data_IF_154956623609
#
_entry.id   IF_154956623609
#
_cell.length_a   1.000
_cell.length_b   1.000
_cell.length_c   1.000
_cell.angle_alpha   90.00
_cell.angle_beta   90.00
_cell.angle_gamma   90.00
#
_symmetry.space_group_name_H-M   'P 1'
#
loop_
_entity.id
_entity.type
_entity.pdbx_description
1 polymer ?
#
# COMPACT_ATOMS: atom_id res chain seq x y z
N UNK A 1 17.28 -13.34 20.92
CA UNK A 1 16.55 -12.29 20.65
C UNK A 1 16.24 -12.00 19.35
N UNK A 2 15.20 -12.11 17.94
CA UNK A 2 14.91 -12.19 16.59
C UNK A 2 15.83 -10.64 15.94
N UNK A 3 15.98 -10.72 15.33
CA UNK A 3 16.53 -9.77 14.26
C UNK A 3 15.20 -8.33 14.38
N UNK A 4 14.13 -8.59 14.24
CA UNK A 4 13.38 -7.77 13.74
C UNK A 4 12.94 -6.84 15.39
N UNK A 5 13.21 -7.72 16.70
CA UNK A 5 13.23 -6.93 18.17
C UNK A 5 14.44 -6.68 18.06
N UNK A 6 15.21 -6.78 17.66
CA UNK A 6 16.29 -6.19 18.02
C UNK A 6 16.67 -4.97 17.43
N UNK A 7 16.26 -4.57 16.36
CA UNK A 7 15.83 -3.20 15.52
C UNK A 7 14.42 -2.79 15.78
N UNK A 8 14.16 -3.40 16.66
CA UNK A 8 12.70 -2.35 17.28
C UNK A 8 13.29 -1.18 18.71
N UNK A 9 12.26 -0.27 18.58
CA UNK A 9 12.60 0.80 19.86
C UNK A 9 12.38 -0.23 21.22
N UNK A 10 13.51 0.18 22.58
CA UNK A 10 13.04 -1.00 23.44
C UNK A 10 12.20 -0.39 24.13
N UNK A 11 11.66 0.62 24.62
CA UNK A 11 10.73 1.32 25.33
C UNK A 11 9.21 0.45 24.50
N UNK A 12 9.10 0.51 23.40
CA UNK A 12 8.25 -0.53 22.34
C UNK A 12 8.05 -1.82 22.66
N UNK A 13 9.45 -2.63 22.66
CA UNK A 13 9.47 -4.04 23.39
C UNK A 13 9.05 -4.16 24.73
N UNK A 14 8.89 -3.40 25.64
CA UNK A 14 8.24 -3.40 26.81
C UNK A 14 7.18 -3.17 27.16
N UNK A 15 6.24 -2.44 26.20
CA UNK A 15 4.51 -2.32 26.01
C UNK A 15 3.71 -3.63 26.07
N UNK A 16 3.11 -3.43 27.06
CA UNK A 16 2.01 -4.43 27.14
C UNK A 16 0.81 -4.00 26.74
N UNK A 17 0.20 -4.62 25.63
CA UNK A 17 -0.73 -4.44 24.70
C UNK A 17 -1.70 -4.06 25.98
N UNK A 18 -2.88 -3.32 25.65
CA UNK A 18 -4.13 -3.09 25.83
C UNK A 18 -4.68 -4.12 26.39
N UNK A 19 -5.48 -4.32 27.34
CA UNK A 19 -6.51 -5.60 27.31
C UNK A 19 -7.76 -5.27 27.16
N UNK A 20 -8.18 -5.17 26.05
CA UNK A 20 -9.67 -4.89 25.78
C UNK A 20 -10.37 -6.32 26.39
N UNK A 21 -12.01 -5.74 25.98
CA UNK A 21 -13.42 -6.73 26.71
C UNK A 21 -12.57 -8.11 25.29
N UNK A 22 -13.05 -8.96 26.11
CA UNK A 22 -13.16 -10.48 25.41
C UNK A 22 -14.05 -10.60 24.57
N UNK A 23 -13.73 -10.81 23.35
CA UNK A 23 -14.53 -11.02 22.14
C UNK A 23 -15.36 -12.69 22.51
N UNK A 24 -16.58 -12.47 22.70
CA UNK A 24 -17.59 -13.69 23.15
C UNK A 24 -18.13 -13.47 22.52
N UNK A 25 -18.75 -14.13 21.07
CA UNK A 25 -20.33 -13.58 20.61
C UNK A 25 -21.22 -14.23 21.13
N UNK A 26 -21.13 -15.52 21.51
CA UNK A 26 -22.24 -16.36 21.74
C UNK A 26 -22.65 -16.01 23.25
N UNK A 27 -21.95 -14.78 23.95
CA UNK A 27 -22.45 -14.36 25.53
C UNK A 27 -23.67 -13.22 25.10
N UNK A 28 -23.80 -12.74 26.64
CA UNK A 28 -24.72 -11.49 26.62
C UNK A 28 -23.43 -10.37 27.10
N UNK A 29 -23.21 -9.73 26.18
CA UNK A 29 -21.84 -8.59 26.76
C UNK A 29 -22.55 -7.42 27.29
N UNK A 30 -21.99 -7.20 28.70
CA UNK A 30 -22.17 -6.26 29.77
C UNK A 30 -20.90 -6.16 30.51
N UNK A 31 -20.10 -5.72 29.46
CA UNK A 31 -18.77 -5.83 30.48
C UNK A 31 -17.67 -4.35 28.75
N UNK A 32 -18.69 -3.69 28.11
CA UNK A 32 -17.30 -2.86 27.59
C UNK A 32 -18.57 -1.46 27.27
N UNK A 33 -19.43 -1.30 28.08
CA UNK A 33 -20.30 -0.07 28.47
C UNK A 33 -21.09 0.50 26.95
N UNK A 34 -21.39 -0.95 26.45
CA UNK A 34 -21.99 -0.65 25.18
C UNK A 34 -23.47 -0.75 25.29
N UNK A 35 -24.03 0.46 24.72
CA UNK A 35 -25.56 0.50 24.47
C UNK A 35 -26.67 -0.97 24.15
N UNK A 36 -27.66 -0.91 25.09
CA UNK A 36 -28.14 -2.45 24.81
C UNK A 36 -29.09 -2.60 23.55
N UNK A 37 -28.98 -1.26 22.86
CA UNK A 37 -30.12 -0.91 21.89
C UNK A 37 -29.42 -0.33 20.52
N UNK A 38 -30.02 -0.97 19.17
CA UNK A 38 -29.21 -0.17 17.73
C UNK A 38 -29.76 1.04 17.68
N UNK A 39 -28.76 1.74 17.12
CA UNK A 39 -28.83 2.42 16.31
C UNK A 39 -30.00 2.50 15.29
N UNK A 40 -30.80 3.71 15.18
CA UNK A 40 -31.89 3.64 13.87
C UNK A 40 -30.79 3.53 12.53
N UNK A 41 -30.99 2.64 11.55
CA UNK A 41 -30.84 2.26 10.20
C UNK A 41 -29.72 1.34 10.62
N UNK A 42 -29.31 1.05 11.76
CA UNK A 42 -28.36 0.21 11.53
C UNK A 42 -28.56 -1.21 11.06
N UNK A 43 -28.06 -1.21 9.52
CA UNK A 43 -27.85 -2.66 9.04
C UNK A 43 -26.55 -3.58 8.97
N UNK A 44 -26.37 -3.83 9.61
CA UNK A 44 -25.14 -4.24 10.18
C UNK A 44 -24.91 -5.99 10.62
N UNK A 45 -24.55 -6.95 10.65
CA UNK A 45 -24.96 -7.80 11.08
C UNK A 45 -24.80 -7.79 12.90
N UNK A 46 -23.45 -7.66 13.24
CA UNK A 46 -23.05 -7.86 15.04
C UNK A 46 -24.01 -6.58 15.54
N UNK A 47 -24.24 -5.43 14.62
CA UNK A 47 -24.72 -4.30 15.42
C UNK A 47 -23.74 -3.16 15.63
N UNK A 48 -24.15 -1.90 15.19
CA UNK A 48 -23.48 -0.72 15.49
C UNK A 48 -23.10 -0.22 16.68
N UNK A 49 -24.06 -0.62 17.83
CA UNK A 49 -23.70 -0.74 19.26
C UNK A 49 -22.68 -1.12 20.02
N UNK A 50 -21.45 -2.30 19.19
CA UNK A 50 -20.88 -3.05 19.59
C UNK A 50 -19.86 -3.09 19.24
N UNK A 51 -19.21 -2.94 19.71
CA UNK A 51 -17.35 -2.91 19.67
C UNK A 51 -17.25 -3.89 18.58
N UNK A 52 -16.63 -3.61 17.66
CA UNK A 52 -15.74 -5.04 16.90
C UNK A 52 -14.82 -5.92 17.59
N UNK A 53 -14.65 -7.22 16.59
CA UNK A 53 -13.47 -7.81 17.09
C UNK A 53 -12.11 -7.27 16.56
N UNK A 54 -11.13 -6.87 17.61
CA UNK A 54 -10.10 -6.10 17.29
C UNK A 54 -9.14 -6.44 16.65
N UNK A 55 -9.06 -7.71 16.15
CA UNK A 55 -8.25 -8.26 14.72
C UNK A 55 -9.47 -9.13 14.07
N UNK A 56 -10.40 -8.84 13.34
CA UNK A 56 -11.48 -10.09 12.90
C UNK A 56 -10.50 -11.39 12.71
N UNK A 57 -10.72 -12.02 13.76
CA UNK A 57 -10.15 -13.78 13.08
C UNK A 57 -10.49 -14.10 11.66
N UNK A 58 -12.31 -13.89 11.06
CA UNK A 58 -12.46 -14.51 9.99
C UNK A 58 -11.81 -13.98 8.81
N UNK A 59 -11.73 -12.31 8.63
CA UNK A 59 -11.08 -11.75 8.11
C UNK A 59 -9.37 -11.68 7.65
N UNK A 60 -8.55 -12.21 8.74
CA UNK A 60 -7.41 -12.75 9.16
C UNK A 60 -6.84 -13.72 8.43
N UNK A 61 -8.40 -14.85 8.26
CA UNK A 61 -7.97 -16.63 7.87
C UNK A 61 -8.19 -16.01 6.26
N UNK A 62 -9.30 -15.57 5.98
CA UNK A 62 -9.50 -15.38 4.72
C UNK A 62 -8.14 -14.57 3.82
N UNK A 63 -7.50 -12.94 4.30
CA UNK A 63 -6.62 -12.78 3.72
C UNK A 63 -5.37 -13.50 3.65
N UNK A 64 -5.23 -14.42 5.09
CA UNK A 64 -3.84 -15.31 5.15
C UNK A 64 -4.29 -16.59 4.39
N UNK A 65 -5.17 -16.79 3.42
CA UNK A 65 -5.46 -17.64 2.48
C UNK A 65 -5.24 -17.84 1.20
N UNK A 66 -5.87 -15.94 1.12
CA UNK A 66 -5.73 -15.21 -0.13
C UNK A 66 -4.12 -14.71 -0.47
N UNK A 67 -3.31 -14.65 0.58
CA UNK A 67 -2.14 -13.91 0.27
C UNK A 67 -0.57 -15.98 0.72
N UNK A 68 -1.27 -16.31 0.84
CA UNK A 68 -0.56 -18.02 1.45
C UNK A 68 0.71 -17.76 2.19
N UNK A 69 -0.02 -16.99 3.31
CA UNK A 69 0.97 -17.13 4.47
C UNK A 69 -0.04 -17.67 5.68
N UNK A 70 0.73 -17.97 7.20
CA UNK A 70 0.36 -18.12 8.05
C UNK A 70 -0.44 -16.90 9.27
N UNK A 71 -1.95 -17.24 9.90
CA UNK A 71 -2.71 -16.27 10.67
C UNK A 71 -1.56 -15.20 10.93
N UNK A 72 -1.06 -16.08 11.56
CA UNK A 72 0.38 -15.64 12.93
C UNK A 72 1.20 -14.42 12.22
N UNK A 73 1.33 -14.84 10.82
CA UNK A 73 2.09 -13.60 10.01
C UNK A 73 1.53 -12.13 9.69
N UNK A 74 0.14 -11.95 9.88
CA UNK A 74 -0.72 -10.57 9.22
C UNK A 74 -1.43 -10.35 10.12
N UNK A 75 -1.13 -8.91 10.30
CA UNK A 75 -2.52 -8.16 10.92
C UNK A 75 -2.81 -7.06 9.96
N UNK A 76 -4.26 -6.95 10.33
CA UNK A 76 -5.11 -5.68 9.52
C UNK A 76 -5.34 -4.74 10.09
N UNK A 77 -5.38 -3.52 9.52
CA UNK A 77 -5.27 -2.37 9.19
C UNK A 77 -6.06 -1.86 8.75
N UNK A 78 -5.92 0.06 9.22
CA UNK A 78 -7.20 0.93 8.10
C UNK A 78 -6.33 0.97 7.32
N UNK A 79 -6.38 0.27 6.21
CA UNK A 79 -5.20 0.27 4.79
C UNK A 79 -3.67 0.44 5.12
N UNK A 80 -3.53 0.59 3.97
CA UNK A 80 -1.53 0.39 4.31
C UNK A 80 -0.85 1.41 4.94
N UNK A 81 -1.44 2.13 5.30
CA UNK A 81 -1.11 3.58 6.06
C UNK A 81 -0.89 3.77 6.79
N UNK A 82 -2.17 2.51 8.19
CA UNK A 82 -2.11 2.42 9.27
C UNK A 82 -0.58 1.52 9.31
N UNK A 83 -0.41 0.74 8.55
CA UNK A 83 0.56 -0.28 8.69
C UNK A 83 1.89 0.70 8.76
N UNK A 84 2.21 1.56 7.91
CA UNK A 84 3.18 2.25 7.65
C UNK A 84 3.42 3.25 9.30
N UNK A 85 1.96 3.47 9.51
CA UNK A 85 2.40 4.34 10.59
C UNK A 85 2.62 3.49 12.02
N UNK A 86 2.46 2.21 12.26
CA UNK A 86 2.49 1.15 13.37
C UNK A 86 4.36 1.00 13.03
N UNK A 87 4.74 0.54 11.52
CA UNK A 87 5.81 0.21 11.51
C UNK A 87 7.17 1.78 12.21
N UNK A 88 6.59 2.67 11.73
CA UNK A 88 7.58 3.83 12.26
C UNK A 88 7.23 4.40 13.84
N UNK A 89 6.52 3.47 14.19
CA UNK A 89 6.18 3.64 15.78
C UNK A 89 7.06 2.75 16.55
N UNK A 90 7.02 1.49 16.32
CA UNK A 90 7.81 0.75 16.46
C UNK A 90 9.36 0.20 16.08
N UNK A 91 9.77 1.28 15.07
CA UNK A 91 11.54 0.93 14.33
C UNK A 91 12.15 2.58 14.64
N UNK A 92 11.48 3.81 15.15
CA UNK A 92 11.76 4.82 14.30
C UNK A 92 11.90 5.61 15.67
N UNK A 93 13.09 6.15 16.35
CA UNK A 93 13.39 6.93 17.60
C UNK A 93 13.59 8.90 17.26
N UNK A 94 12.50 9.56 17.68
CA UNK A 94 12.65 10.62 17.23
C UNK A 94 14.21 11.56 17.54
N UNK A 95 14.39 12.14 16.27
CA UNK A 95 15.69 12.66 15.96
C UNK A 95 16.86 11.89 16.08
N UNK A 96 16.65 10.28 16.17
CA UNK A 96 17.78 9.42 15.87
C UNK A 96 17.97 8.87 14.94
N UNK A 97 16.66 7.95 14.48
CA UNK A 97 16.30 7.11 13.80
C UNK A 97 15.60 8.15 12.51
N UNK A 98 16.13 7.24 11.05
CA UNK A 98 15.53 7.18 9.94
C UNK A 98 14.67 6.50 9.02
N UNK A 99 14.09 6.76 7.80
CA UNK A 99 13.89 6.04 6.94
C UNK A 99 14.59 6.39 5.87
N UNK A 100 14.69 5.18 5.28
CA UNK A 100 15.58 5.28 3.50
C UNK A 100 14.23 4.98 2.56
N UNK A 101 13.88 5.76 1.33
CA UNK A 101 13.08 5.35 0.37
C UNK A 101 13.93 5.63 -0.86
N UNK A 102 13.16 5.01 -2.14
CA UNK A 102 13.45 5.49 -3.08
C UNK A 102 12.57 6.95 -3.63
N UNK A 103 13.16 7.60 -4.46
CA UNK A 103 12.36 8.96 -4.74
C UNK A 103 12.50 8.82 -6.66
N UNK A 104 11.16 9.11 -7.21
CA UNK A 104 10.09 9.32 -6.95
C UNK A 104 9.02 8.13 -6.32
N UNK A 105 8.19 8.60 -4.91
CA UNK A 105 7.34 7.14 -4.90
C UNK A 105 6.05 7.82 -3.57
N UNK A 106 5.62 6.42 -3.60
CA UNK A 106 4.59 7.09 -2.37
C UNK A 106 4.62 8.13 -1.11
N UNK A 107 4.83 9.12 -1.09
CA UNK A 107 4.81 10.21 -0.02
C UNK A 107 4.30 9.91 1.31
N UNK A 108 3.65 9.06 1.78
CA UNK A 108 3.11 8.42 3.19
C UNK A 108 4.41 7.95 3.62
N UNK A 109 5.47 7.65 3.24
CA UNK A 109 6.39 6.91 4.08
C UNK A 109 7.09 8.29 4.65
N UNK A 110 7.48 8.82 3.91
CA UNK A 110 7.84 10.54 4.11
C UNK A 110 6.93 10.99 5.45
N UNK A 111 6.02 10.98 4.96
CA UNK A 111 5.21 11.84 6.03
C UNK A 111 4.77 10.72 7.09
N UNK A 112 4.66 9.65 6.94
CA UNK A 112 4.56 9.20 8.61
C UNK A 112 6.17 9.16 9.21
N UNK A 113 7.39 8.95 9.01
CA UNK A 113 8.30 9.53 9.25
C UNK A 113 8.88 10.88 9.58
N UNK A 114 8.19 11.82 9.54
CA UNK A 114 8.00 12.76 9.49
C UNK A 114 6.95 13.52 11.53
N UNK A 115 5.72 12.67 11.16
CA UNK A 115 5.36 12.07 11.82
C UNK A 115 5.65 11.89 13.75
N UNK A 116 6.34 10.74 13.35
CA UNK A 116 7.58 10.18 14.68
C UNK A 116 8.78 10.67 14.89
N UNK A 117 8.75 11.99 14.27
CA UNK A 117 9.94 13.04 14.23
C UNK A 117 11.23 12.32 14.10
N UNK A 118 11.41 11.67 12.87
CA UNK A 118 12.49 10.80 12.44
C UNK A 118 13.01 11.42 11.30
N UNK A 119 14.15 11.02 10.88
CA UNK A 119 14.91 11.41 9.39
C UNK A 119 14.44 10.81 8.30
N UNK A 120 14.48 11.35 6.71
CA UNK A 120 13.82 10.37 5.96
C UNK A 120 15.44 10.69 4.81
N UNK A 121 15.78 9.86 4.21
CA UNK A 121 16.83 9.62 3.19
C UNK A 121 16.29 9.28 1.82
N UNK A 122 17.04 9.35 1.11
CA UNK A 122 16.19 9.61 -0.30
C UNK A 122 17.43 9.14 -1.16
N UNK A 123 17.21 7.93 -2.27
CA UNK A 123 17.56 7.40 -3.52
C UNK A 123 16.88 7.66 -4.55
N UNK A 124 17.03 8.56 -5.48
CA UNK A 124 16.33 8.64 -6.66
C UNK A 124 16.80 7.72 -7.68
N UNK A 125 15.39 6.82 -8.35
CA UNK A 125 15.16 6.17 -9.59
C UNK A 125 16.04 6.32 -10.53
N UNK A 126 16.29 5.65 -11.42
CA UNK A 126 17.10 5.60 -12.61
C UNK A 126 15.98 6.31 -13.57
N UNK A 127 15.63 7.31 -14.06
CA UNK A 127 14.87 7.92 -14.73
C UNK A 127 14.84 7.60 -16.34
N UNK A 128 16.55 7.50 -16.75
CA UNK A 128 16.89 6.48 -17.97
C UNK A 128 16.98 5.12 -18.59
N UNK A 129 16.44 4.29 -17.12
CA UNK A 129 15.89 3.19 -17.27
C UNK A 129 14.90 2.76 -16.60
N UNK A 130 14.02 3.43 -16.85
CA UNK A 130 12.40 3.39 -16.63
C UNK A 130 11.99 2.99 -15.05
N UNK A 131 12.42 4.12 -14.64
CA UNK A 131 12.50 4.28 -12.96
C UNK A 131 12.84 3.04 -12.39
N UNK A 132 14.07 2.21 -13.21
CA UNK A 132 14.89 1.19 -12.23
C UNK A 132 15.05 1.15 -10.64
N UNK A 133 15.53 0.60 -9.95
CA UNK A 133 15.84 0.26 -8.48
C UNK A 133 17.37 -0.07 -8.88
N UNK A 134 18.45 0.76 -8.06
CA UNK A 134 19.77 0.81 -8.15
C UNK A 134 20.30 -0.17 -6.77
N UNK A 135 20.51 -1.49 -6.86
CA UNK A 135 20.74 -1.51 -5.40
C UNK A 135 21.88 -1.18 -4.95
N UNK A 136 23.12 -0.60 -5.54
CA UNK A 136 23.98 -0.26 -5.06
C UNK A 136 24.58 0.98 -4.30
N UNK A 137 23.06 1.53 -5.40
CA UNK A 137 23.24 3.50 -4.78
C UNK A 137 22.49 3.22 -3.82
N UNK A 138 21.24 2.31 -3.45
CA UNK A 138 20.44 2.30 -2.44
C UNK A 138 21.56 1.72 -1.59
N UNK A 139 21.84 0.86 -1.42
CA UNK A 139 22.74 0.29 -0.08
C UNK A 139 24.34 0.88 -0.19
N UNK A 140 24.97 1.68 -0.95
CA UNK A 140 26.04 2.94 -0.89
C UNK A 140 25.19 3.98 0.29
N UNK A 141 23.92 4.36 -0.34
CA UNK A 141 23.07 5.08 0.78
C UNK A 141 23.19 5.11 2.44
N UNK A 142 22.65 3.76 2.50
CA UNK A 142 22.22 2.70 3.93
C UNK A 142 23.15 3.42 4.75
N UNK A 143 22.58 3.57 6.18
CA UNK A 143 23.35 3.88 7.40
C UNK A 143 22.83 3.13 8.57
N UNK A 144 23.10 2.77 9.80
CA UNK A 144 22.60 1.57 10.89
C UNK A 144 21.58 2.43 11.66
N UNK A 145 21.39 4.04 11.25
CA UNK A 145 20.28 4.57 12.01
C UNK A 145 18.94 4.59 11.07
N UNK A 146 19.21 4.00 9.43
CA UNK A 146 18.51 3.97 8.77
C UNK A 146 17.44 2.81 9.17
N UNK A 147 16.71 2.67 10.29
CA UNK A 147 15.61 1.43 10.35
C UNK A 147 14.39 0.59 9.54
N UNK A 148 13.79 1.53 8.42
CA UNK A 148 12.82 1.35 7.58
C UNK A 148 13.20 1.26 6.38
N UNK A 149 13.03 0.78 5.60
CA UNK A 149 13.78 0.98 4.01
C UNK A 149 12.54 0.23 2.93
N UNK A 150 11.92 1.31 2.26
CA UNK A 150 10.52 1.60 1.82
C UNK A 150 10.80 1.10 0.14
N UNK A 151 10.09 -0.17 -0.33
CA UNK A 151 10.20 -0.16 -1.93
C UNK A 151 9.09 -0.62 -1.91
N UNK A 152 8.53 0.25 -2.99
CA UNK A 152 7.08 -0.15 -3.52
C UNK A 152 6.95 -0.62 -4.78
N UNK A 153 6.54 -1.85 -5.12
CA UNK A 153 6.31 -2.61 -6.19
C UNK A 153 5.30 -3.20 -6.51
N UNK A 154 4.52 -3.10 -7.86
CA UNK A 154 5.14 -1.87 -8.39
C UNK A 154 4.97 -0.44 -7.87
N UNK A 155 5.81 0.69 -8.32
CA UNK A 155 6.02 1.89 -7.85
C UNK A 155 4.98 2.75 -8.09
N UNK A 156 4.21 3.58 -7.12
CA UNK A 156 3.62 4.56 -7.45
C UNK A 156 4.40 5.90 -6.96
N UNK A 157 4.68 6.92 -8.14
CA UNK A 157 3.66 6.95 -9.49
C UNK A 157 4.41 6.28 -10.91
N UNK A 158 5.59 6.11 -10.88
CA UNK A 158 5.92 5.15 -11.54
C UNK A 158 5.56 4.25 -12.67
N UNK A 159 4.92 3.77 -12.51
CA UNK A 159 3.73 1.76 -12.54
C UNK A 159 5.03 1.01 -12.99
N UNK A 160 6.24 1.25 -12.70
CA UNK A 160 6.71 -0.15 -12.86
C UNK A 160 7.46 -0.85 -11.59
N UNK A 161 7.53 -2.21 -11.66
CA UNK A 161 7.99 -3.20 -10.81
C UNK A 161 9.70 -3.13 -11.02
N UNK A 162 10.20 -3.12 -9.48
CA UNK A 162 11.48 -3.45 -9.49
C UNK A 162 11.83 -5.09 -10.14
N UNK A 163 13.29 -5.21 -10.42
CA UNK A 163 13.67 -6.03 -10.79
C UNK A 163 14.17 -7.19 -9.50
N UNK A 164 13.38 -8.33 -9.81
CA UNK A 164 13.70 -9.08 -8.57
C UNK A 164 14.75 -9.77 -8.01
N UNK A 165 16.10 -9.62 -8.72
CA UNK A 165 17.33 -9.71 -8.25
C UNK A 165 17.56 -8.37 -7.73
N UNK A 166 17.39 -6.92 -8.03
CA UNK A 166 17.26 -5.50 -7.28
C UNK A 166 16.76 -5.97 -6.23
N UNK A 167 15.34 -6.25 -6.37
CA UNK A 167 14.81 -6.31 -4.38
C UNK A 167 15.50 -7.38 -3.51
N UNK A 168 16.06 -8.60 -4.35
CA UNK A 168 16.65 -9.64 -3.39
C UNK A 168 18.21 -8.98 -2.95
N UNK A 169 19.08 -8.24 -3.84
CA UNK A 169 20.29 -7.69 -3.28
C UNK A 169 20.02 -7.06 -2.38
N UNK A 170 18.80 -6.35 -2.17
CA UNK A 170 18.45 -5.22 -1.43
C UNK A 170 18.23 -6.03 0.37
N UNK A 171 17.41 -6.70 -0.09
CA UNK A 171 16.94 -7.47 1.29
C UNK A 171 18.09 -8.15 1.71
N UNK A 172 18.82 -9.32 0.80
CA UNK A 172 20.17 -9.51 1.36
C UNK A 172 21.39 -9.08 1.86
N UNK A 173 21.44 -8.02 1.43
CA UNK A 173 22.52 -7.04 1.90
C UNK A 173 21.79 -6.61 3.06
N UNK A 174 20.45 -6.13 3.58
CA UNK A 174 20.22 -5.37 5.00
C UNK A 174 19.27 -6.24 5.86
N UNK A 175 19.64 -7.88 5.64
CA UNK A 175 18.84 -8.98 6.81
C UNK A 175 19.51 -8.75 8.12
N UNK A 176 18.50 -8.46 8.90
CA UNK A 176 19.09 -8.37 10.01
C UNK A 176 19.57 -7.12 10.22
N UNK A 177 19.47 -5.63 9.33
CA UNK A 177 20.43 -4.70 9.82
C UNK A 177 19.04 -3.47 9.55
N UNK A 178 18.25 -3.33 8.75
CA UNK A 178 17.12 -2.92 8.71
C UNK A 178 15.80 -3.66 7.91
N UNK A 179 15.00 -3.43 8.68
CA UNK A 179 13.22 -3.91 8.23
C UNK A 179 13.10 -3.24 6.31
N UNK A 180 13.46 -3.87 5.65
CA UNK A 180 12.87 -3.93 4.44
C UNK A 180 11.18 -4.26 3.99
N UNK A 181 10.59 -2.88 3.60
CA UNK A 181 9.06 -3.06 3.62
C UNK A 181 9.06 -3.07 2.21
N UNK A 182 8.35 -3.84 1.91
CA UNK A 182 7.80 -3.99 0.39
C UNK A 182 6.39 -3.53 0.02
N UNK A 183 6.08 -2.83 -0.25
CA UNK A 183 4.59 -2.21 -0.73
C UNK A 183 4.11 -2.75 -1.83
N UNK A 184 3.19 -3.74 -1.79
CA UNK A 184 2.85 -4.26 -2.86
C UNK A 184 1.50 -3.93 -3.02
N UNK A 185 0.72 -2.47 -2.56
CA UNK A 185 -0.65 -1.95 -3.39
C UNK A 185 -0.98 -2.10 -4.33
N UNK A 186 0.03 -2.61 -5.50
CA UNK A 186 -0.43 -2.64 -7.20
C UNK A 186 -0.19 -4.04 -7.52
N UNK A 187 0.33 -5.31 -6.51
CA UNK A 187 0.74 -6.47 -7.24
C UNK A 187 -0.16 -7.04 -7.96
N UNK A 188 -1.77 -6.64 -7.99
CA UNK A 188 -2.87 -7.32 -8.54
C UNK A 188 -2.61 -7.77 -9.79
N UNK A 189 -2.21 -6.37 -10.70
CA UNK A 189 -1.50 -5.76 -11.76
C UNK A 189 -0.40 -6.15 -12.38
N UNK A 190 0.32 -6.85 -11.47
CA UNK A 190 1.58 -7.21 -11.93
C UNK A 190 1.79 -8.95 -12.23
N UNK A 191 2.67 -9.01 -13.46
CA UNK A 191 3.25 -10.65 -13.99
C UNK A 191 3.94 -11.11 -12.87
N UNK A 192 4.37 -10.28 -11.66
CA UNK A 192 5.24 -11.18 -10.93
C UNK A 192 4.64 -11.52 -9.53
N UNK A 193 4.88 -12.75 -9.07
CA UNK A 193 4.34 -13.33 -8.04
C UNK A 193 5.17 -12.00 -6.64
N UNK A 194 4.06 -11.88 -5.72
CA UNK A 194 3.91 -11.69 -4.23
C UNK A 194 5.26 -11.95 -3.79
N UNK A 195 6.21 -10.78 -2.90
CA UNK A 195 7.54 -11.32 -2.01
C UNK A 195 7.10 -11.61 -0.50
N UNK A 196 5.55 -11.77 -0.44
CA UNK A 196 5.36 -12.82 0.70
C UNK A 196 5.96 -14.15 0.90
N UNK A 197 5.95 -14.98 -0.11
CA UNK A 197 6.86 -15.90 -0.45
C UNK A 197 8.28 -16.08 0.36
N UNK A 198 8.88 -14.51 0.44
CA UNK A 198 10.10 -13.97 0.91
C UNK A 198 10.44 -14.03 2.70
N UNK A 199 9.27 -14.47 3.28
CA UNK A 199 8.86 -14.46 4.71
C UNK A 199 9.91 -15.43 5.64
N UNK A 200 9.98 -16.52 4.44
CA UNK A 200 10.80 -17.37 5.31
C UNK A 200 12.09 -17.61 4.94
N UNK A 201 12.63 -16.50 3.85
CA UNK A 201 14.04 -16.50 3.39
C UNK A 201 14.86 -15.35 4.07
N UNK A 202 14.30 -14.32 4.37
CA UNK A 202 14.73 -13.14 5.05
C UNK A 202 14.17 -12.84 6.35
N UNK A 203 15.07 -12.29 7.46
CA UNK A 203 14.00 -12.43 8.38
C UNK A 203 13.86 -10.73 8.80
N UNK A 204 13.93 -9.96 8.13
CA UNK A 204 13.24 -8.73 8.23
C UNK A 204 12.99 -7.94 7.11
N UNK A 205 12.46 -8.82 6.21
CA UNK A 205 10.98 -8.61 5.66
C UNK A 205 9.61 -8.17 5.90
N UNK A 206 9.36 -6.88 5.93
CA UNK A 206 7.58 -6.91 5.99
C UNK A 206 6.93 -6.86 4.22
N UNK A 207 5.59 -6.94 3.81
CA UNK A 207 5.11 -6.55 3.00
C UNK A 207 3.80 -6.09 3.24
N UNK A 208 3.63 -4.70 2.97
CA UNK A 208 2.26 -3.78 2.64
C UNK A 208 1.08 -4.83 1.50
N UNK A 209 -0.18 -4.70 1.92
CA UNK A 209 -1.23 -4.92 0.49
C UNK A 209 -2.43 -4.27 1.49
N UNK A 210 -3.73 -3.70 0.19
CA UNK A 210 -4.14 -3.50 0.21
C UNK A 210 -5.49 -3.76 -0.29
N UNK A 211 -7.19 -3.80 0.38
CA UNK A 211 -7.73 -3.87 -0.40
C UNK A 211 -8.55 -2.44 -1.09
N UNK A 212 -7.57 -1.66 -0.99
CA UNK A 212 -8.35 -0.35 -1.89
C UNK A 212 -8.40 -0.56 -3.44
N UNK A 213 -7.88 -1.04 -3.92
CA UNK A 213 -7.07 -0.79 -5.20
C UNK A 213 -7.91 -2.56 -6.23
N UNK A 214 -7.26 -3.29 -6.49
CA UNK A 214 -8.17 -4.36 -7.17
C UNK A 214 -9.34 -4.65 -6.40
N UNK A 215 -9.82 -4.70 -5.40
CA UNK A 215 -10.61 -5.00 -4.52
C UNK A 215 -11.52 -4.02 -4.98
N UNK A 216 -11.55 -2.86 -5.20
CA UNK A 216 -12.23 -1.87 -5.30
C UNK A 216 -12.28 -0.84 -3.94
N UNK A 217 -11.83 -1.24 -3.04
CA UNK A 217 -13.21 -0.93 -1.33
C UNK A 217 -11.67 -0.06 -1.01
N UNK A 218 -11.35 1.09 -1.90
CA UNK A 218 -10.87 2.28 -1.06
C UNK A 218 -11.55 3.02 0.14
N UNK A 219 -13.22 3.04 -0.35
CA UNK A 219 -14.05 4.21 0.28
C UNK A 219 -13.63 2.97 2.11
N UNK A 220 -13.34 1.95 1.80
CA UNK A 220 -13.82 1.05 3.24
C UNK A 220 -12.33 0.59 4.28
N UNK A 221 -11.15 1.02 3.56
CA UNK A 221 -9.77 1.26 4.59
C UNK A 221 -9.24 0.50 5.11
N UNK A 222 -9.41 -0.96 4.08
CA UNK A 222 -8.38 -2.14 4.89
C UNK A 222 -7.22 -2.56 3.77
N UNK A 223 -6.09 -2.72 4.67
CA UNK A 223 -4.96 -2.79 4.40
C UNK A 223 -4.44 -4.45 5.09
N UNK A 224 -3.03 -4.83 4.94
CA UNK A 224 -2.90 -5.58 5.69
C UNK A 224 -0.90 -5.59 6.31
N UNK A 225 -0.62 -5.60 7.21
CA UNK A 225 0.70 -5.82 7.36
C UNK A 225 0.88 -7.36 7.54
N UNK A 226 2.07 -7.75 6.58
CA UNK A 226 2.60 -9.28 6.24
C UNK A 226 4.26 -9.34 6.72
N UNK A 227 4.52 -9.68 8.25
CA UNK A 227 5.81 -9.92 8.63
C UNK A 227 5.67 -11.32 9.24
N UNK A 228 7.37 -11.41 10.22
CA UNK A 228 7.19 -12.70 10.88
C UNK A 228 6.48 -11.84 12.04
N UNK A 229 5.96 -13.41 12.46
CA UNK A 229 4.91 -13.11 13.89
C UNK A 229 5.52 -12.68 15.07
N UNK A 230 6.91 -12.65 15.06
CA UNK A 230 7.39 -11.60 16.15
C UNK A 230 6.79 -9.74 15.99
N UNK A 231 7.30 -9.78 14.60
CA UNK A 231 6.72 -8.13 14.72
C UNK A 231 5.17 -8.50 13.78
N UNK A 232 4.31 -9.31 13.98
CA UNK A 232 3.15 -9.00 14.14
C UNK A 232 2.89 -8.80 15.57
N UNK A 233 2.82 -9.27 16.62
CA UNK A 233 2.82 -9.43 18.00
C UNK A 233 3.10 -8.09 18.54
N UNK A 234 4.25 -7.60 17.74
CA UNK A 234 4.75 -5.82 18.34
C UNK A 234 3.60 -5.40 17.80
N UNK A 235 3.27 -4.94 16.85
CA UNK A 235 2.18 -4.28 15.91
C UNK A 235 1.06 -4.58 16.61
N UNK A 236 0.35 -5.39 17.44
CA UNK A 236 -0.89 -5.79 18.00
C UNK A 236 -0.69 -4.70 18.90
N UNK A 237 0.41 -4.76 19.72
CA UNK A 237 0.06 -3.94 21.25
C UNK A 237 0.62 -2.52 20.93
N UNK A 238 0.76 -2.56 19.53
CA UNK A 238 0.80 -0.32 19.48
C UNK A 238 -0.44 -0.04 18.56
N UNK A 239 -1.20 -1.04 17.76
CA UNK A 239 -2.41 -0.60 17.15
C UNK A 239 -3.45 -0.48 17.48
N UNK A 240 -4.32 0.76 17.65
CA UNK A 240 -5.61 0.73 18.28
C UNK A 240 -6.75 -0.27 18.05
N UNK A 241 -6.86 -0.76 19.41
CA UNK A 241 -7.91 -2.40 19.76
C UNK A 241 -8.90 -2.15 18.36
N UNK A 242 -9.89 -1.23 18.50
CA UNK A 242 -10.81 -1.37 17.19
C UNK A 242 -10.64 -0.73 16.24
N UNK A 243 -9.43 -0.80 15.48
CA UNK A 243 -9.07 -0.24 14.33
C UNK A 243 -10.18 -0.01 13.27
N UNK A 244 -10.53 -1.51 12.95
CA UNK A 244 -11.55 -1.69 11.85
C UNK A 244 -13.20 -0.88 12.52
N UNK A 245 -13.94 -0.99 10.96
CA UNK A 245 -15.22 -0.44 11.80
C UNK A 245 -15.90 -1.64 11.38
N UNK A 246 -17.30 -2.32 11.91
CA UNK A 246 -17.79 -3.00 12.05
C UNK A 246 -18.41 -3.27 10.35
N UNK A 247 -19.19 -2.22 9.79
CA UNK A 247 -18.96 -1.79 8.02
C UNK A 247 -18.52 -2.43 7.31
N UNK A 248 -17.09 -1.94 7.88
CA UNK A 248 -16.22 -2.05 6.59
C UNK A 248 -15.54 -3.30 6.71
N UNK A 249 -15.49 -3.95 8.12
CA UNK A 249 -14.85 -5.19 8.40
C UNK A 249 -16.20 -6.57 7.44
N UNK A 250 -17.60 -6.25 7.76
CA UNK A 250 -18.56 -7.05 6.80
C UNK A 250 -18.18 -6.79 5.52
N UNK A 251 -17.96 -5.67 4.57
CA UNK A 251 -17.82 -5.57 3.71
C UNK A 251 -16.44 -6.03 2.97
N UNK A 252 -15.24 -6.03 3.79
CA UNK A 252 -14.72 -6.92 3.32
C UNK A 252 -14.45 -8.38 2.86
N UNK A 253 -15.39 -8.95 4.27
CA UNK A 253 -15.88 -10.42 3.78
C UNK A 253 -16.51 -10.31 2.55
N UNK A 254 -17.64 -9.78 2.58
CA UNK A 254 -18.00 -9.99 0.80
C UNK A 254 -17.20 -10.06 -0.09
N UNK A 255 -16.20 -9.03 0.04
CA UNK A 255 -15.89 -8.91 -1.06
C UNK A 255 -14.27 -10.00 -1.43
N UNK A 256 -14.25 -10.74 -0.38
CA UNK A 256 -13.39 -11.54 -0.30
C UNK A 256 -13.71 -13.04 -0.48
N UNK A 257 -15.10 -13.30 -1.06
CA UNK A 257 -15.84 -13.98 -1.02
C UNK A 257 -14.82 -14.82 -2.26
N UNK A 258 -14.90 -16.52 -2.36
CA UNK A 258 -14.52 -16.70 -3.66
C UNK A 258 -14.85 -16.57 -4.58
N UNK A 259 -16.36 -15.88 -5.13
CA UNK A 259 -16.93 -15.68 -5.95
C UNK A 259 -16.10 -14.60 -6.45
N UNK A 260 -16.44 -13.73 -5.27
CA UNK A 260 -16.06 -12.13 -5.77
C UNK A 260 -14.42 -12.12 -5.89
N UNK A 261 -13.75 -13.15 -5.44
CA UNK A 261 -11.98 -12.86 -5.34
C UNK A 261 -11.98 -13.54 -7.05
N UNK A 262 -12.48 -14.43 -7.46
CA UNK A 262 -12.50 -14.99 -9.36
C UNK A 262 -12.99 -13.69 -10.00
N UNK A 263 -14.23 -13.56 -9.47
CA UNK A 263 -14.69 -12.18 -10.51
C UNK A 263 -13.43 -11.07 -10.42
N UNK A 264 -12.63 -10.68 -9.11
CA UNK A 264 -12.17 -9.14 -8.68
C UNK A 264 -10.69 -9.82 -10.07
N UNK A 265 -10.01 -11.04 -10.42
CA UNK A 265 -8.92 -11.48 -10.69
C UNK A 265 -9.58 -10.84 -12.76
N UNK A 266 -10.99 -11.48 -13.10
CA UNK A 266 -11.86 -11.14 -14.44
C UNK A 266 -11.93 -9.37 -14.56
N UNK A 267 -12.06 -8.83 -13.53
CA UNK A 267 -11.88 -7.47 -13.67
C UNK A 267 -10.21 -6.97 -13.51
N UNK A 268 -9.39 -7.12 -13.14
CA UNK A 268 -8.32 -7.16 -13.23
C UNK A 268 -7.24 -7.64 -14.70
N UNK A 269 -8.12 -8.55 -15.31
CA UNK A 269 -7.51 -8.92 -16.52
C UNK A 269 -8.41 -7.80 -17.85
N UNK A 270 -9.38 -7.35 -17.46
CA UNK A 270 -10.01 -6.49 -18.58
C UNK A 270 -9.26 -4.55 -18.07
N UNK A 271 -8.87 -4.58 -17.20
CA UNK A 271 -7.89 -3.30 -16.62
C UNK A 271 -6.97 -3.43 -17.22
N UNK A 272 -5.79 -4.89 -17.48
CA UNK A 272 -4.97 -4.46 -18.18
C UNK A 272 -4.74 -4.83 -19.65
N UNK A 273 -6.44 -5.01 -20.47
CA UNK A 273 -6.66 -4.86 -21.49
C UNK A 273 -6.50 -3.12 -21.99
N UNK A 274 -7.19 -2.69 -20.90
CA UNK A 274 -7.48 -0.79 -21.20
C UNK A 274 -6.39 0.30 -21.25
N UNK A 275 -5.13 -0.81 -19.87
CA UNK A 275 -4.20 -0.10 -19.75
C UNK A 275 -3.63 0.24 -20.95
N UNK A 276 -2.62 -1.20 -22.19
CA UNK A 276 -2.60 -0.71 -23.60
C UNK A 276 -3.46 -0.16 -24.15
N UNK A 277 -4.71 -0.21 -24.51
CA UNK A 277 -5.87 0.43 -24.98
C UNK A 277 -5.11 2.34 -24.72
N UNK A 278 -5.42 2.68 -23.47
CA UNK A 278 -5.20 3.86 -23.08
C UNK A 278 -3.45 4.07 -23.81
N UNK A 279 -2.88 3.47 -23.21
CA UNK A 279 -1.62 3.79 -23.37
C UNK A 279 -1.40 3.96 -25.21
N UNK A 280 -1.33 3.41 -26.22
CA UNK A 280 -1.27 3.31 -27.20
C UNK A 280 -2.41 4.67 -27.82
N UNK A 281 -3.08 5.06 -27.30
CA UNK A 281 -3.63 6.01 -27.89
C UNK A 281 -3.49 7.40 -27.34
N UNK A 282 -2.90 7.26 -25.99
CA UNK A 282 -1.80 8.74 -25.33
C UNK A 282 -0.66 8.64 -25.83
N UNK A 283 0.20 7.54 -26.62
CA UNK A 283 1.54 7.89 -27.36
C UNK A 283 1.08 8.21 -28.90
N UNK A 284 -0.33 8.29 -29.12
CA UNK A 284 -0.61 9.02 -30.20
C UNK A 284 -0.85 10.30 -30.20
N UNK A 285 -0.71 11.32 -28.85
CA UNK A 285 -1.22 12.50 -28.79
C UNK A 285 0.45 13.39 -29.17
N UNK A 286 0.22 14.37 -29.63
CA UNK A 286 1.12 15.10 -30.53
C UNK A 286 1.44 16.05 -28.90
N UNK A 287 0.92 16.05 -27.89
CA UNK A 287 1.24 16.71 -26.48
C UNK A 287 1.96 15.86 -26.00
N UNK A 288 1.58 14.40 -25.95
CA UNK A 288 2.58 13.10 -24.81
C UNK A 288 3.72 13.11 -25.59
N UNK A 289 5.01 13.43 -24.60
CA UNK A 289 6.15 12.81 -25.01
C UNK A 289 6.59 11.97 -24.70
N UNK A 290 5.75 10.96 -23.67
CA UNK A 290 6.13 9.62 -23.06
C UNK A 290 5.30 9.23 -22.22
N UNK A 291 5.00 7.67 -22.87
CA UNK A 291 4.36 7.09 -21.47
C UNK A 291 4.58 5.77 -20.56
N UNK A 292 5.25 5.60 -19.66
CA UNK A 292 6.17 5.33 -19.06
C UNK A 292 4.98 3.83 -18.49
N UNK A 293 6.55 2.40 -18.93
CA UNK A 293 5.94 1.37 -18.84
C UNK A 293 4.89 1.02 -17.44
N UNK A 294 4.18 0.50 -16.98
CA UNK A 294 3.18 0.02 -15.61
C UNK A 294 2.94 -0.91 -15.72
N UNK A 295 3.00 -1.52 -14.37
CA UNK A 295 2.42 -2.91 -14.12
C UNK A 295 1.59 -2.44 -13.25
N UNK A 296 0.82 -1.34 -13.00
CA UNK A 296 -0.21 -1.03 -11.98
C UNK A 296 -1.77 -0.48 -12.55
N UNK A 297 -2.50 -0.39 -12.28
CA UNK A 297 -3.82 0.30 -12.86
C UNK A 297 -3.61 1.80 -12.96
N UNK A 298 -2.65 2.08 -13.02
CA UNK A 298 -2.18 3.53 -13.88
C UNK A 298 -1.31 3.64 -15.02
N UNK A 299 -1.19 4.90 -15.73
CA UNK A 299 0.08 4.85 -16.50
C UNK A 299 0.90 6.36 -15.72
N UNK A 300 1.85 6.58 -15.82
CA UNK A 300 2.63 8.09 -16.24
C UNK A 300 2.89 8.41 -17.29
N UNK A 301 2.77 9.39 -17.49
CA UNK A 301 2.75 10.25 -18.52
C UNK A 301 3.62 11.43 -18.49
N UNK A 302 4.03 11.98 -19.50
CA UNK A 302 4.90 13.21 -19.83
C UNK A 302 4.63 13.93 -21.06
N UNK A 303 4.08 15.52 -20.43
CA UNK A 303 3.15 16.08 -21.54
C UNK A 303 4.16 17.31 -21.97
N UNK A 304 4.37 17.96 -23.47
CA UNK A 304 5.28 19.15 -23.90
C UNK A 304 4.79 20.23 -23.20
N UNK A 305 3.63 20.64 -23.50
CA UNK A 305 2.54 21.68 -22.69
C UNK A 305 1.63 20.90 -21.22
N UNK A 306 2.63 20.84 -20.28
CA UNK A 306 1.54 20.09 -19.05
C UNK A 306 0.33 21.08 -19.04
N UNK A 307 0.25 22.53 -19.04
CA UNK A 307 -0.60 23.42 -18.46
C UNK A 307 -2.17 23.51 -19.55
N UNK A 308 -1.66 23.17 -20.84
CA UNK A 308 -2.86 22.89 -22.02
C UNK A 308 -3.49 21.10 -21.84
N UNK A 309 -2.63 20.59 -21.10
CA UNK A 309 -2.94 18.97 -21.24
C UNK A 309 -3.74 18.92 -20.26
N UNK A 310 -3.49 19.55 -18.68
CA UNK A 310 -4.36 19.66 -17.77
C UNK A 310 -5.72 20.65 -17.95
N UNK A 311 -5.62 21.48 -18.39
CA UNK A 311 -6.98 22.36 -18.64
C UNK A 311 -7.79 21.24 -20.03
N UNK A 312 -7.29 20.63 -20.56
CA UNK A 312 -7.89 20.16 -21.90
C UNK A 312 -8.38 18.77 -21.04
N UNK A 313 -8.00 18.17 -20.02
CA UNK A 313 -8.72 17.17 -19.34
C UNK A 313 -9.44 17.36 -18.81
N UNK A 314 -9.44 18.57 -18.02
CA UNK A 314 -11.05 19.31 -17.15
C UNK A 314 -11.73 19.68 -18.05
N UNK A 315 -11.57 20.51 -18.73
CA UNK A 315 -12.44 20.52 -20.17
C UNK A 315 -13.53 19.58 -20.37
N UNK A 316 -13.06 18.23 -20.68
CA UNK A 316 -13.47 17.38 -20.76
C UNK A 316 -14.28 16.44 -19.39
N UNK A 317 -14.31 17.37 -18.43
CA UNK A 317 -14.62 16.34 -17.02
C UNK A 317 -14.08 15.06 -16.32
N UNK A 318 -12.40 15.16 -17.05
CA UNK A 318 -11.67 14.28 -16.71
C UNK A 318 -10.89 15.20 -15.75
N UNK A 319 -10.61 14.23 -14.45
CA UNK A 319 -9.85 14.83 -13.24
C UNK A 319 -8.31 13.95 -13.91
N UNK A 320 -7.18 14.25 -13.70
CA UNK A 320 -6.00 13.04 -13.66
C UNK A 320 -5.13 13.88 -12.38
N UNK A 321 -3.59 12.86 -11.77
CA UNK A 321 -3.12 13.41 -10.81
C UNK A 321 -2.00 14.02 -11.63
N UNK A 322 -1.91 15.38 -11.45
CA UNK A 322 -0.75 16.33 -11.56
C UNK A 322 0.38 15.96 -10.32
N UNK A 323 1.45 15.64 -11.29
CA UNK A 323 2.63 15.52 -10.50
C UNK A 323 4.03 16.26 -10.69
N UNK A 324 3.57 17.54 -10.93
CA UNK A 324 4.34 18.24 -11.06
C UNK A 324 5.62 19.35 -10.22
N UNK A 325 4.78 19.19 -8.57
CA UNK A 325 4.67 18.77 -7.12
C UNK A 325 6.25 18.17 -6.87
N UNK A 326 6.33 17.56 -7.79
CA UNK A 326 7.91 16.61 -7.68
C UNK A 326 8.64 17.21 -8.16
N UNK A 327 9.94 17.24 -8.04
CA UNK A 327 11.22 17.42 -8.58
C UNK A 327 11.61 16.62 -10.07
N UNK A 328 11.25 15.63 -10.00
CA UNK A 328 11.99 14.49 -10.88
C UNK A 328 11.05 14.18 -11.83
N UNK A 329 9.64 15.00 -11.93
CA UNK A 329 8.51 14.81 -12.57
C UNK A 329 7.73 15.79 -13.06
N UNK A 330 8.67 16.69 -13.61
CA UNK A 330 8.38 18.65 -13.67
C UNK A 330 7.34 19.12 -15.15
N UNK A 331 6.80 17.75 -15.96
CA UNK A 331 6.15 17.59 -16.97
C UNK A 331 4.96 16.44 -16.86
N UNK A 332 4.94 16.03 -15.83
CA UNK A 332 4.26 14.58 -15.59
C UNK A 332 3.05 14.30 -15.12
N UNK A 333 2.20 13.47 -15.30
CA UNK A 333 0.46 13.24 -14.72
C UNK A 333 0.80 11.93 -14.90
N UNK A 334 0.17 11.16 -13.68
CA UNK A 334 -0.16 9.84 -13.38
C UNK A 334 -1.77 9.93 -13.72
N UNK A 335 -2.15 8.65 -14.82
CA UNK A 335 -3.70 8.58 -14.97
C UNK A 335 -4.02 7.22 -14.56
N UNK A 336 -4.77 7.25 -13.80
CA UNK A 336 -5.87 6.27 -13.28
C UNK A 336 -6.58 5.53 -14.77
N UNK A 337 -6.41 4.07 -15.03
CA UNK A 337 -7.02 3.32 -16.13
C UNK A 337 -8.60 3.32 -15.56
N UNK A 338 -9.24 3.51 -16.72
CA UNK A 338 -10.67 3.89 -16.29
C UNK A 338 -11.60 2.35 -17.29
N UNK A 339 -12.56 2.99 -17.47
CA UNK A 339 -13.22 1.87 -18.11
C UNK A 339 -13.32 2.02 -19.77
N UNK A 340 -13.39 1.40 -21.17
CA UNK A 340 -13.16 2.06 -22.23
C UNK A 340 -14.01 3.39 -22.28
N UNK A 341 -15.14 3.72 -22.07
CA UNK A 341 -16.25 5.15 -22.32
C UNK A 341 -14.99 6.31 -21.27
N UNK A 342 -14.55 5.83 -19.80
CA UNK A 342 -14.09 6.76 -19.35
C UNK A 342 -12.75 7.22 -19.90
N UNK A 343 -11.97 6.40 -20.48
CA UNK A 343 -10.44 6.44 -21.15
C UNK A 343 -10.76 7.37 -22.81
N UNK A 344 -11.96 6.85 -23.30
CA UNK A 344 -12.20 7.62 -24.43
C UNK A 344 -12.53 8.90 -24.28
N UNK A 345 -13.45 9.28 -23.38
CA UNK A 345 -13.74 10.89 -23.11
C UNK A 345 -12.67 11.37 -23.06
N UNK A 346 -11.38 11.23 -21.65
CA UNK A 346 -10.54 12.07 -21.45
C UNK A 346 -9.18 12.09 -23.14
N UNK A 347 -9.67 11.11 -23.74
CA UNK A 347 -8.27 10.78 -25.11
C UNK A 347 -9.15 11.98 -26.32
N UNK A 348 -10.39 11.98 -26.43
CA UNK A 348 -11.60 13.17 -27.01
C UNK A 348 -11.08 14.41 -26.46
N UNK A 349 -10.92 14.39 -25.16
CA UNK A 349 -10.97 15.86 -24.76
C UNK A 349 -9.26 16.15 -24.87
N UNK A 350 -8.44 15.71 -25.15
CA UNK A 350 -7.15 16.00 -25.13
C UNK A 350 -6.68 16.26 -26.62
N UNK A 351 -7.50 15.26 -27.85
CA UNK A 351 -7.69 15.52 -29.02
C UNK A 351 -7.89 16.09 -29.56
N UNK A 352 -8.98 17.11 -28.98
CA UNK A 352 -9.89 18.43 -29.22
C UNK A 352 -9.24 19.95 -29.33
N UNK A 353 -7.66 19.73 -28.41
CA UNK A 353 -7.28 20.69 -28.07
C UNK A 353 -5.45 20.88 -28.92
N UNK A 354 -5.75 20.08 -29.69
CA UNK A 354 -4.49 19.70 -30.45
C UNK A 354 -4.46 20.38 -31.90
#
# INVERSE_FOLDING_TARGET
>A
MSSLLALARPDIIGIKAYSHAAWLPSMTRLHANEAPWRPAGDGTAAGLNRYPEPQPAALIERLAQIYGVPVSSLLVARGSDEAIDVLSRIYLRAGADSILQCTPSFGMYRVAAHIQGAGVAEVALDRAQDWALEPDRLLGTWRPNMKLVYLCSPNNPTGNSFALDALEAVCSALDGKAVVVIDEAYIEWSVRASLTAWLGRFSTIAVLRTLSKAHALAGARIGALIAAPELIELARRIIPPYSLAQPTIEAALAALDPGEVAATRVRVQALLAEREYLRERLLCLRTVTRVWPSDANFLLIDSRDPDAFLRSSMAGGTIVRDMRSNPALPHSFRITVGTRAQNDALISSLEAAQ
#
